data_IF_402271004489
#
_entry.id   IF_402271004489
#
_cell.length_a   1.000
_cell.length_b   1.000
_cell.length_c   1.000
_cell.angle_alpha   90.00
_cell.angle_beta   90.00
_cell.angle_gamma   90.00
#
_symmetry.space_group_name_H-M   'P 1'
#
loop_
_entity.id
_entity.type
_entity.pdbx_description
1 polymer ?
#
# COMPACT_ATOMS: atom_id res chain seq x y z
N UNK A 1 32.02 -21.03 5.95
CA UNK A 1 30.10 -21.32 6.40
C UNK A 1 29.21 -20.51 5.33
N UNK A 2 28.34 -20.37 4.43
CA UNK A 2 27.87 -19.52 3.81
C UNK A 2 26.77 -18.33 5.16
N UNK A 3 26.61 -17.52 5.08
CA UNK A 3 25.86 -16.55 5.95
C UNK A 3 24.59 -17.25 6.04
N UNK A 4 23.87 -16.68 7.02
CA UNK A 4 21.88 -17.23 7.09
C UNK A 4 21.70 -16.08 6.23
N UNK A 5 20.11 -16.97 5.87
CA UNK A 5 19.61 -15.94 4.84
C UNK A 5 19.02 -14.81 5.38
N UNK A 6 19.61 -13.95 4.50
CA UNK A 6 19.06 -12.43 5.09
C UNK A 6 16.80 -12.40 5.37
N UNK A 7 16.73 -11.45 6.25
CA UNK A 7 15.36 -11.72 6.52
C UNK A 7 14.84 -9.99 5.58
N UNK A 8 13.46 -10.28 5.05
CA UNK A 8 12.75 -9.23 3.71
C UNK A 8 12.41 -9.09 4.14
N UNK A 9 11.22 -9.38 4.57
CA UNK A 9 9.64 -8.77 5.08
C UNK A 9 9.06 -9.08 6.72
N UNK A 10 8.76 -8.80 7.47
CA UNK A 10 8.06 -9.57 8.97
C UNK A 10 6.41 -9.20 8.78
N UNK A 11 5.53 -10.01 9.39
CA UNK A 11 4.14 -10.07 9.71
C UNK A 11 4.06 -10.57 10.79
N UNK A 12 3.29 -9.46 11.87
CA UNK A 12 2.65 -9.97 12.91
C UNK A 12 1.03 -10.58 12.49
N UNK A 13 0.65 -11.92 13.35
CA UNK A 13 -0.62 -12.85 12.92
C UNK A 13 -1.27 -11.89 14.33
N UNK A 14 -2.40 -11.34 13.54
CA UNK A 14 -3.57 -10.58 14.20
C UNK A 14 -4.46 -11.27 15.42
N UNK A 15 -4.23 -12.20 15.31
CA UNK A 15 -4.79 -13.17 16.44
C UNK A 15 -4.15 -13.74 17.51
N UNK A 16 -2.98 -13.85 17.16
CA UNK A 16 -1.93 -14.37 18.70
C UNK A 16 -0.33 -13.69 18.48
N UNK A 17 -0.35 -12.83 19.26
CA UNK A 17 0.85 -11.60 19.46
C UNK A 17 1.81 -12.37 18.91
N UNK A 18 1.88 -13.86 19.66
CA UNK A 18 3.36 -14.77 19.59
C UNK A 18 3.46 -15.25 18.43
N UNK A 19 2.59 -15.35 17.54
CA UNK A 19 3.22 -15.81 16.37
C UNK A 19 3.79 -14.67 14.98
N UNK A 20 4.79 -14.63 14.53
CA UNK A 20 5.62 -14.02 13.73
C UNK A 20 5.65 -15.22 12.35
N UNK A 21 5.29 -14.37 10.97
CA UNK A 21 5.57 -14.91 10.17
C UNK A 21 7.12 -13.85 9.52
N UNK A 22 8.31 -14.61 9.13
CA UNK A 22 9.35 -13.36 8.47
C UNK A 22 9.59 -14.39 7.02
N UNK A 23 9.51 -13.46 5.97
CA UNK A 23 10.11 -13.80 4.68
C UNK A 23 11.83 -13.43 4.28
N UNK A 24 11.81 -14.40 3.55
CA UNK A 24 13.38 -14.93 3.73
C UNK A 24 14.07 -14.62 2.25
N UNK A 25 15.18 -14.33 2.65
CA UNK A 25 15.94 -14.09 0.74
C UNK A 25 16.22 -15.32 0.09
N UNK A 26 15.93 -16.53 1.00
CA UNK A 26 15.94 -18.00 0.14
C UNK A 26 14.84 -18.44 -0.21
N UNK A 27 13.76 -17.51 -0.43
CA UNK A 27 12.69 -17.96 -1.18
C UNK A 27 11.26 -18.66 0.12
N UNK A 28 12.18 -18.88 1.40
CA UNK A 28 11.35 -19.28 2.53
C UNK A 28 10.48 -18.26 2.80
N UNK A 29 9.68 -18.50 4.29
CA UNK A 29 8.92 -18.07 4.98
C UNK A 29 8.88 -18.42 6.32
N UNK A 30 9.44 -18.06 6.93
CA UNK A 30 9.61 -18.82 8.56
C UNK A 30 8.23 -18.36 9.49
N UNK A 31 8.21 -19.32 10.00
CA UNK A 31 6.54 -19.01 11.20
C UNK A 31 7.42 -19.13 12.76
N UNK A 32 7.35 -18.15 12.86
CA UNK A 32 8.29 -17.58 15.16
C UNK A 32 7.17 -18.11 15.78
N UNK A 33 7.30 -18.53 16.85
CA UNK A 33 6.78 -18.79 18.11
C UNK A 33 7.90 -17.62 18.74
N UNK A 34 7.22 -16.18 19.16
CA UNK A 34 8.35 -15.42 19.62
C UNK A 34 8.42 -15.67 21.11
N UNK A 35 7.37 -16.33 22.04
CA UNK A 35 7.35 -16.63 23.26
C UNK A 35 8.03 -17.53 23.84
N UNK A 36 8.50 -18.75 22.82
CA UNK A 36 9.33 -19.94 22.76
C UNK A 36 10.87 -19.48 21.83
N UNK A 37 10.60 -18.73 21.09
CA UNK A 37 12.06 -18.00 20.35
C UNK A 37 12.12 -19.51 19.27
N UNK A 38 11.21 -20.35 18.98
CA UNK A 38 11.72 -21.22 18.16
C UNK A 38 10.52 -20.62 16.66
N UNK A 39 11.11 -21.83 15.75
CA UNK A 39 10.33 -21.53 14.08
C UNK A 39 9.83 -22.97 14.44
N UNK A 40 8.15 -22.73 14.70
CA UNK A 40 7.03 -23.57 14.70
C UNK A 40 7.06 -24.10 13.00
N UNK A 41 7.19 -23.46 11.81
CA UNK A 41 7.29 -23.73 10.20
C UNK A 41 7.56 -23.32 9.57
N UNK A 42 8.24 -23.56 8.53
CA UNK A 42 8.94 -23.40 7.44
C UNK A 42 8.13 -23.58 5.70
N UNK A 43 7.52 -22.70 5.59
CA UNK A 43 6.46 -22.67 4.71
C UNK A 43 7.49 -22.17 3.11
N UNK A 44 7.58 -23.19 2.30
CA UNK A 44 8.21 -23.53 0.93
C UNK A 44 7.70 -23.43 0.02
N UNK A 45 8.05 -22.58 -0.99
CA UNK A 45 7.37 -22.59 -2.41
C UNK A 45 6.71 -21.17 -3.56
N UNK A 46 8.01 -20.42 -3.12
CA UNK A 46 8.46 -19.11 -3.71
C UNK A 46 9.63 -19.20 -5.16
N UNK A 47 9.57 -18.47 -5.69
CA UNK A 47 10.59 -19.31 -6.56
C UNK A 47 11.98 -17.66 -6.67
N UNK A 48 11.44 -16.87 -5.88
CA UNK A 48 12.19 -15.55 -5.30
C UNK A 48 11.76 -14.77 -3.93
N UNK A 49 13.26 -14.35 -3.68
CA UNK A 49 13.06 -13.94 -2.56
C UNK A 49 11.87 -13.26 -2.07
N UNK A 50 11.15 -13.56 -0.69
CA UNK A 50 9.64 -13.01 -0.40
C UNK A 50 9.75 -11.66 0.06
N UNK A 51 9.09 -10.45 -0.44
CA UNK A 51 9.13 -9.30 -0.33
C UNK A 51 8.27 -8.65 0.42
N UNK A 52 6.86 -9.26 0.46
CA UNK A 52 5.64 -8.96 1.42
C UNK A 52 4.85 -9.87 1.67
N UNK A 53 4.41 -9.96 3.16
CA UNK A 53 3.40 -10.51 4.27
C UNK A 53 2.41 -9.83 4.44
N UNK A 54 1.58 -10.47 4.70
CA UNK A 54 0.28 -9.98 5.28
C UNK A 54 -0.87 -11.02 5.86
N UNK A 55 -1.08 -10.83 6.69
CA UNK A 55 -2.30 -11.85 7.69
C UNK A 55 -3.39 -11.29 7.62
N UNK A 56 -4.37 -11.90 6.75
CA UNK A 56 -5.54 -11.66 7.20
C UNK A 56 -6.37 -11.94 8.60
N UNK A 57 -7.39 -10.80 8.67
CA UNK A 57 -7.77 -10.34 10.46
C UNK A 57 -9.11 -10.64 10.92
N UNK A 58 -9.29 -11.90 9.79
CA UNK A 58 -11.22 -12.67 10.09
C UNK A 58 -10.84 -13.70 11.83
N UNK A 59 -11.48 -13.29 12.70
CA UNK A 59 -11.50 -13.52 14.00
C UNK A 59 -12.18 -14.51 14.08
N UNK A 60 -13.32 -15.24 13.68
CA UNK A 60 -14.27 -15.90 14.15
C UNK A 60 -15.26 -16.78 13.35
N UNK A 61 -14.34 -18.00 12.80
CA UNK A 61 -15.33 -19.23 12.04
C UNK A 61 -14.45 -19.32 10.45
N UNK A 62 -13.84 -18.21 9.60
CA UNK A 62 -13.73 -18.35 8.62
C UNK A 62 -11.80 -18.49 8.19
N UNK A 63 -11.22 -19.59 7.60
CA UNK A 63 -10.22 -20.09 7.61
C UNK A 63 -9.06 -18.87 7.35
N UNK A 64 -8.44 -18.67 8.16
CA UNK A 64 -7.91 -17.56 8.51
C UNK A 64 -6.43 -17.85 7.33
N UNK A 65 -5.75 -16.91 7.10
CA UNK A 65 -4.45 -17.17 5.69
C UNK A 65 -3.51 -15.65 5.62
N UNK A 66 -2.44 -16.62 5.20
CA UNK A 66 -1.01 -15.70 4.95
C UNK A 66 -0.94 -15.27 3.41
N UNK A 67 -1.26 -14.35 2.98
CA UNK A 67 -0.50 -13.68 1.65
C UNK A 67 1.09 -13.32 1.97
N UNK A 68 1.60 -14.43 0.94
CA UNK A 68 2.99 -13.67 0.68
C UNK A 68 3.32 -13.33 -0.94
N UNK A 69 4.12 -12.10 -1.17
CA UNK A 69 4.49 -12.20 -2.12
C UNK A 69 5.92 -11.97 -2.31
N UNK A 70 6.56 -12.85 -3.77
CA UNK A 70 7.84 -12.59 -4.00
C UNK A 70 8.59 -11.66 -5.21
N UNK A 71 9.80 -11.07 -4.87
CA UNK A 71 10.26 -10.25 -5.92
C UNK A 71 10.11 -10.85 -7.36
N UNK A 72 9.70 -11.87 -8.10
CA UNK A 72 9.30 -12.50 -9.14
C UNK A 72 7.64 -12.08 -9.63
N UNK A 73 7.09 -11.55 -8.64
CA UNK A 73 5.75 -10.82 -8.96
C UNK A 73 5.45 -12.46 -8.20
N UNK A 74 5.11 -13.56 -7.77
CA UNK A 74 4.39 -14.58 -7.49
C UNK A 74 3.72 -14.63 -5.80
N UNK A 75 2.59 -14.53 -6.12
CA UNK A 75 1.33 -14.66 -5.03
C UNK A 75 1.44 -15.50 -4.51
N UNK A 76 1.78 -16.33 -3.16
CA UNK A 76 1.34 -17.31 -2.25
C UNK A 76 -0.15 -16.95 -1.57
N UNK A 77 -0.64 -17.90 -1.25
CA UNK A 77 -1.91 -18.43 -0.49
C UNK A 77 -1.55 -18.96 0.92
N UNK A 78 -1.56 -19.02 2.12
CA UNK A 78 -1.07 -19.79 2.85
C UNK A 78 -2.23 -20.39 3.82
N UNK A 79 -2.56 -21.05 4.01
CA UNK A 79 -3.83 -21.88 5.65
C UNK A 79 -2.88 -21.46 6.97
N UNK A 80 -3.07 -20.88 7.47
CA UNK A 80 -2.48 -20.72 9.06
C UNK A 80 -3.05 -21.50 9.84
N UNK A 81 -3.91 -22.75 10.03
CA UNK A 81 -4.17 -23.57 10.68
C UNK A 81 -3.32 -24.51 10.66
N UNK A 82 -2.83 -24.78 9.96
CA UNK A 82 -2.01 -26.59 9.21
C UNK A 82 -0.55 -25.58 8.76
N UNK A 83 -0.13 -24.67 8.10
CA UNK A 83 0.56 -23.61 7.20
C UNK A 83 0.96 -24.60 6.23
N UNK A 84 -0.21 -24.83 5.07
CA UNK A 84 -0.27 -25.25 4.06
C UNK A 84 -0.44 -24.67 2.82
N UNK A 85 0.19 -24.44 1.95
CA UNK A 85 0.45 -23.66 0.81
C UNK A 85 -1.27 -23.79 -0.16
N UNK A 86 -1.88 -23.15 -0.29
CA UNK A 86 -3.23 -23.19 -0.51
C UNK A 86 -3.35 -23.19 -2.28
N UNK A 87 -3.19 -21.86 -2.28
CA UNK A 87 -2.78 -21.12 -4.24
C UNK A 87 -1.18 -21.13 -4.20
N UNK A 88 -0.87 -20.68 -5.39
CA UNK A 88 -0.10 -19.78 -5.99
C UNK A 88 -0.19 -19.10 -7.23
N UNK A 89 0.51 -18.23 -7.55
CA UNK A 89 -0.13 -17.89 -9.01
C UNK A 89 1.66 -16.76 -9.00
N UNK A 90 1.87 -17.17 -10.41
CA UNK A 90 3.44 -16.25 -11.12
C UNK A 90 2.64 -15.08 -11.39
N UNK A 91 2.79 -13.89 -11.02
CA UNK A 91 2.07 -12.53 -11.43
C UNK A 91 2.89 -12.42 -12.90
N UNK A 92 2.06 -12.18 -13.75
CA UNK A 92 2.06 -11.30 -14.47
C UNK A 92 2.29 -9.90 -15.25
N UNK A 93 2.24 -9.37 -13.63
CA UNK A 93 2.59 -7.90 -13.46
C UNK A 93 4.34 -7.88 -14.40
N UNK A 94 4.48 -7.10 -15.36
CA UNK A 94 5.13 -6.87 -16.48
C UNK A 94 6.63 -7.14 -15.88
N UNK A 95 7.89 -7.59 -15.49
CA UNK A 95 9.01 -7.28 -15.22
C UNK A 95 9.22 -6.50 -16.71
N UNK A 96 9.46 -5.19 -16.45
CA UNK A 96 10.33 -4.04 -17.29
C UNK A 96 11.64 -4.54 -17.59
N UNK A 97 12.04 -5.21 -18.66
CA UNK A 97 13.03 -5.55 -18.64
C UNK A 97 14.33 -4.54 -18.79
N UNK A 98 14.07 -3.40 -17.78
CA UNK A 98 14.72 -2.34 -18.02
C UNK A 98 14.73 -1.71 -16.52
N UNK A 99 16.02 -1.81 -16.28
CA UNK A 99 16.07 -1.68 -14.71
C UNK A 99 15.43 -2.17 -13.73
N UNK A 100 16.52 -2.95 -13.24
CA UNK A 100 16.44 -3.96 -12.10
C UNK A 100 16.43 -2.67 -11.16
N UNK A 101 15.54 -2.27 -9.90
CA UNK A 101 15.72 -1.94 -8.64
C UNK A 101 14.38 -3.10 -8.30
N UNK A 102 15.44 -3.69 -7.60
CA UNK A 102 14.72 -4.95 -6.87
C UNK A 102 14.07 -4.34 -5.72
N UNK A 103 12.93 -4.23 -5.46
CA UNK A 103 12.33 -3.72 -4.50
C UNK A 103 10.65 -2.83 -4.88
N UNK A 104 9.71 -2.97 -3.81
CA UNK A 104 8.72 -2.15 -4.08
C UNK A 104 7.37 -3.05 -4.76
N UNK A 105 7.26 -4.23 -4.85
CA UNK A 105 6.11 -5.23 -4.56
C UNK A 105 5.12 -5.25 -3.64
N UNK A 106 4.04 -4.36 -3.12
CA UNK A 106 3.74 -4.44 -1.79
C UNK A 106 2.34 -5.30 -1.80
N UNK A 107 1.68 -5.80 -0.27
CA UNK A 107 0.75 -6.86 -0.61
C UNK A 107 -0.30 -6.15 0.37
N UNK A 108 -1.25 -5.62 0.23
CA UNK A 108 -2.39 -5.07 1.48
C UNK A 108 -3.77 -5.70 1.74
N UNK A 109 -4.30 -6.22 2.64
CA UNK A 109 -5.54 -6.79 2.77
C UNK A 109 -6.95 -5.78 2.69
N UNK A 110 -7.89 -5.83 2.09
CA UNK A 110 -8.93 -5.01 1.45
C UNK A 110 -9.35 -5.49 3.23
N UNK A 111 -10.25 -4.03 3.57
CA UNK A 111 -11.07 -4.27 5.27
C UNK A 111 -12.21 -6.18 5.06
N UNK A 112 -12.62 -6.34 3.66
CA UNK A 112 -13.23 -7.16 3.46
C UNK A 112 -12.53 -8.36 3.95
N UNK A 113 -11.32 -8.67 4.15
CA UNK A 113 -10.60 -9.93 4.67
C UNK A 113 -10.55 -10.83 3.43
N UNK A 114 -10.71 -10.59 2.52
CA UNK A 114 -11.16 -11.65 0.94
C UNK A 114 -10.33 -11.08 -0.06
N UNK A 115 -10.39 -9.51 -0.37
CA UNK A 115 -9.60 -9.08 -1.44
C UNK A 115 -7.69 -8.57 -0.61
N UNK A 116 -6.97 -8.59 -1.79
CA UNK A 116 -6.18 -7.83 -1.64
C UNK A 116 -5.30 -7.09 -2.69
N UNK A 117 -4.74 -6.19 -2.69
CA UNK A 117 -4.01 -5.08 -3.26
C UNK A 117 -2.96 -5.47 -3.27
N UNK A 118 -2.43 -5.74 -4.39
CA UNK A 118 -0.47 -5.80 -4.90
C UNK A 118 -0.42 -4.40 -5.88
N UNK A 119 0.83 -4.02 -4.90
CA UNK A 119 1.02 -2.82 -5.82
C UNK A 119 2.06 -2.81 -6.45
N UNK A 120 2.48 -3.08 -7.98
CA UNK A 120 3.35 -2.81 -8.79
C UNK A 120 3.69 -1.78 -9.20
N UNK A 121 5.22 -1.20 -9.69
CA UNK A 121 5.70 -0.28 -10.39
C UNK A 121 4.74 0.56 -11.80
N UNK A 122 4.08 -0.56 -12.48
CA UNK A 122 3.19 -0.06 -13.41
C UNK A 122 2.19 -0.47 -13.42
N UNK A 123 1.71 -0.81 -12.60
CA UNK A 123 0.05 -1.28 -11.99
C UNK A 123 -0.27 -2.02 -10.78
N UNK A 124 -1.89 -1.49 -10.66
CA UNK A 124 -2.33 -2.16 -9.54
C UNK A 124 -2.92 -3.62 -10.09
N UNK A 125 -3.28 -4.26 -8.56
CA UNK A 125 -4.12 -5.71 -8.96
C UNK A 125 -4.77 -5.98 -7.76
N UNK A 126 -6.16 -5.68 -7.81
CA UNK A 126 -6.86 -6.90 -6.74
C UNK A 126 -6.94 -7.70 -6.85
N UNK A 127 -6.73 -8.72 -5.98
CA UNK A 127 -7.09 -10.45 -6.18
C UNK A 127 -7.93 -11.13 -4.91
N UNK A 128 -8.92 -11.72 -5.45
CA UNK A 128 -9.57 -12.45 -4.37
C UNK A 128 -9.07 -13.72 -3.70
N UNK A 129 -8.75 -13.49 -2.66
CA UNK A 129 -8.06 -14.98 -1.78
C UNK A 129 -8.14 -16.05 -2.28
N UNK A 130 -9.91 -16.21 -2.75
CA UNK A 130 -9.89 -17.56 -3.13
C UNK A 130 -9.83 -18.23 -4.23
N UNK A 131 -9.31 -17.46 -4.95
CA UNK A 131 -9.19 -17.65 -6.36
C UNK A 131 -8.10 -16.54 -6.58
N UNK A 132 -6.81 -16.65 -6.36
CA UNK A 132 -5.37 -16.17 -7.23
C UNK A 132 -4.78 -16.08 -8.76
N UNK A 133 -5.91 -17.00 -9.41
CA UNK A 133 -5.55 -17.36 -10.65
C UNK A 133 -5.59 -16.15 -11.65
N UNK A 134 -6.15 -14.90 -11.24
CA UNK A 134 -6.10 -13.68 -12.07
C UNK A 134 -6.98 -12.96 -11.23
N UNK A 135 -6.53 -11.47 -11.34
CA UNK A 135 -7.05 -10.27 -11.10
C UNK A 135 -8.99 -9.86 -10.78
N UNK A 136 -8.82 -9.66 -9.97
CA UNK A 136 -10.82 -9.76 -10.08
C UNK A 136 -10.89 -7.61 -10.72
N UNK A 137 -9.77 -7.22 -10.32
CA UNK A 137 -9.28 -6.20 -10.75
C UNK A 137 -8.30 -5.49 -11.23
N UNK A 138 -7.99 -4.95 -12.44
CA UNK A 138 -6.41 -4.42 -12.89
C UNK A 138 -6.43 -3.37 -13.40
N UNK A 139 -5.41 -2.26 -12.44
CA UNK A 139 -5.03 -0.77 -12.91
C UNK A 139 -4.50 -0.35 -13.69
N UNK A 140 -4.11 0.15 -14.68
CA UNK A 140 -3.05 0.22 -15.16
C UNK A 140 -2.94 2.49 -15.41
N UNK A 141 -1.91 2.77 -14.74
CA UNK A 141 -1.76 4.45 -15.11
C UNK A 141 -2.09 4.81 -16.30
N UNK A 142 -2.46 5.74 -16.53
CA UNK A 142 -3.25 6.12 -17.86
C UNK A 142 -2.98 7.89 -17.67
N UNK A 143 -2.62 8.45 -19.35
CA UNK A 143 -2.23 10.06 -19.34
C UNK A 143 -3.66 10.46 -18.44
N UNK A 144 -3.14 11.68 -17.61
CA UNK A 144 -2.04 11.79 -17.00
C UNK A 144 -0.79 11.53 -16.57
N UNK A 145 -0.99 10.19 -16.03
CA UNK A 145 -0.13 9.82 -15.02
C UNK A 145 0.85 8.56 -15.69
N UNK A 146 1.95 9.35 -16.03
CA UNK A 146 2.95 8.34 -16.98
C UNK A 146 4.66 8.18 -16.32
N UNK A 147 4.15 8.65 -15.27
CA UNK A 147 5.70 8.18 -14.09
C UNK A 147 5.41 6.88 -13.08
N UNK A 148 6.15 6.10 -12.87
CA UNK A 148 5.95 4.88 -12.19
C UNK A 148 5.40 5.05 -11.05
N UNK A 149 4.98 3.72 -10.56
CA UNK A 149 4.05 3.48 -8.71
C UNK A 149 5.30 3.97 -8.31
N UNK A 150 5.11 4.78 -6.96
CA UNK A 150 5.98 4.23 -6.14
C UNK A 150 5.54 3.54 -4.60
N UNK A 151 4.30 4.00 -4.86
CA UNK A 151 3.99 3.38 -3.56
C UNK A 151 2.09 3.51 -3.75
N UNK A 152 1.28 2.54 -3.33
CA UNK A 152 0.20 2.91 -2.68
C UNK A 152 -0.63 1.99 -1.18
N UNK A 153 -2.06 2.27 -0.71
CA UNK A 153 -2.21 1.83 0.02
C UNK A 153 -3.65 2.24 0.26
N UNK A 154 -5.15 1.05 0.87
CA UNK A 154 -5.94 1.59 0.94
C UNK A 154 -6.40 3.04 2.49
N UNK A 155 -7.35 3.14 2.36
CA UNK A 155 -7.97 4.41 3.58
C UNK A 155 -8.25 3.34 4.35
N UNK A 156 -8.68 3.92 5.70
CA UNK A 156 -8.80 3.04 6.99
C UNK A 156 -9.94 1.83 6.65
N UNK A 157 -10.91 3.15 5.81
CA UNK A 157 -12.21 2.87 5.88
C UNK A 157 -12.50 1.63 4.83
N UNK A 158 -11.64 1.72 3.90
CA UNK A 158 -11.36 0.99 2.54
C UNK A 158 -11.98 1.48 1.48
N UNK A 159 -12.63 2.59 0.91
CA UNK A 159 -13.38 2.76 0.85
C UNK A 159 -12.48 3.75 -0.91
N UNK A 160 -11.16 4.17 -0.31
CA UNK A 160 -10.46 4.97 -1.27
C UNK A 160 -8.82 4.04 -1.53
N UNK A 161 -8.26 3.90 -2.58
CA UNK A 161 -6.51 3.74 -2.27
C UNK A 161 -6.14 4.77 -3.00
N UNK A 162 -5.04 5.15 -2.34
CA UNK A 162 -4.49 6.62 -2.69
C UNK A 162 -2.93 5.81 -3.23
N UNK A 163 -2.62 6.46 -4.27
CA UNK A 163 -1.22 5.61 -4.90
C UNK A 163 -0.40 6.86 -5.52
N UNK A 164 0.73 6.64 -4.73
CA UNK A 164 2.22 7.78 -5.38
C UNK A 164 2.84 7.30 -6.51
N UNK A 165 3.05 8.56 -7.17
CA UNK A 165 3.79 8.53 -8.35
C UNK A 165 5.61 9.00 -8.67
N UNK A 166 6.32 8.56 -9.14
CA UNK A 166 7.89 9.07 -9.20
C UNK A 166 7.87 10.46 -9.68
N UNK A 167 6.72 11.06 -10.15
CA UNK A 167 6.63 12.88 -10.93
C UNK A 167 6.20 13.45 -9.48
N UNK A 168 5.86 12.77 -7.95
CA UNK A 168 5.68 13.95 -7.20
C UNK A 168 4.15 13.67 -7.10
N UNK A 169 3.37 12.99 -8.05
CA UNK A 169 2.13 13.13 -8.19
C UNK A 169 1.28 12.36 -6.67
N UNK A 170 -0.25 11.98 -6.88
CA UNK A 170 -0.51 11.29 -5.93
C UNK A 170 -2.01 11.32 -6.61
N UNK A 171 -2.53 9.91 -6.84
CA UNK A 171 -4.10 9.74 -7.06
C UNK A 171 -4.65 9.18 -6.46
N UNK A 172 -6.09 9.76 -6.12
CA UNK A 172 -7.17 8.60 -5.35
C UNK A 172 -7.98 8.00 -6.20
N UNK A 173 -8.05 6.53 -6.13
CA UNK A 173 -9.07 6.33 -6.72
C UNK A 173 -9.99 5.52 -5.81
N UNK A 174 -11.48 4.36 -5.95
CA UNK A 174 -12.22 3.82 -5.11
C UNK A 174 -11.43 2.74 -5.08
N UNK A 175 -12.43 1.81 -3.82
CA UNK A 175 -12.22 0.29 -4.08
C UNK A 175 -11.67 0.08 -5.08
N UNK A 176 -12.77 0.26 -6.58
CA UNK A 176 -12.93 -0.51 -7.93
C UNK A 176 -11.46 -0.55 -8.67
N UNK A 177 -10.27 0.30 -7.91
CA UNK A 177 -9.60 1.30 -8.66
C UNK A 177 -9.94 2.04 -9.86
N UNK A 178 -10.97 3.06 -9.94
CA UNK A 178 -11.61 3.67 -10.93
C UNK A 178 -10.84 5.15 -10.29
N UNK A 179 -10.58 6.01 -11.40
CA UNK A 179 -9.94 7.09 -11.02
C UNK A 179 -10.87 8.08 -10.55
N UNK A 180 -10.56 8.66 -9.55
CA UNK A 180 -11.47 9.56 -8.84
C UNK A 180 -10.86 11.25 -8.42
N UNK A 181 -10.12 11.41 -7.85
CA UNK A 181 -9.44 12.78 -7.59
C UNK A 181 -8.34 12.67 -7.77
N UNK A 182 -7.70 14.02 -8.53
CA UNK A 182 -5.89 13.65 -8.39
C UNK A 182 -5.63 14.93 -7.87
N UNK A 183 -4.68 14.34 -7.38
CA UNK A 183 -3.61 15.32 -6.64
C UNK A 183 -2.39 15.53 -6.77
N UNK A 184 -1.52 16.49 -6.78
CA UNK A 184 -0.63 17.27 -6.92
C UNK A 184 0.10 17.65 -5.64
N UNK A 185 0.76 17.19 -4.38
CA UNK A 185 1.68 18.33 -3.63
C UNK A 185 1.95 19.68 -4.23
N UNK A 186 1.80 20.66 -3.50
CA UNK A 186 2.35 21.79 -3.82
C UNK A 186 3.96 22.06 -3.66
N UNK A 187 4.69 21.24 -4.45
CA UNK A 187 6.49 20.89 -3.84
C UNK A 187 6.79 21.97 -4.69
N UNK A 188 6.81 23.02 -4.99
CA UNK A 188 7.97 23.84 -5.55
C UNK A 188 8.89 23.96 -4.52
N UNK A 189 9.81 23.46 -5.05
CA UNK A 189 11.70 23.48 -4.70
C UNK A 189 11.73 24.99 -3.82
N UNK A 190 12.29 25.04 -2.65
CA UNK A 190 12.91 26.28 -2.68
C UNK A 190 14.13 26.65 -3.80
N UNK A 191 13.88 27.64 -4.72
CA UNK A 191 14.21 28.34 -5.45
C UNK A 191 15.91 27.94 -5.12
N UNK A 192 16.16 27.08 -5.87
CA UNK A 192 18.00 27.06 -5.93
C UNK A 192 18.31 25.52 -6.19
N UNK A 193 17.58 24.48 -6.05
CA UNK A 193 18.08 23.41 -5.96
C UNK A 193 17.72 22.68 -7.76
N UNK A 194 19.12 22.58 -8.30
CA UNK A 194 19.15 22.60 -9.64
C UNK A 194 18.54 20.14 -9.95
N UNK A 195 17.50 20.24 -10.44
CA UNK A 195 17.23 19.40 -11.17
C UNK A 195 16.71 17.69 -10.45
N UNK A 196 16.26 18.03 -9.08
CA UNK A 196 15.87 16.62 -8.85
C UNK A 196 14.42 17.24 -8.41
N UNK A 197 13.02 16.86 -8.60
CA UNK A 197 12.01 16.81 -8.07
C UNK A 197 11.64 15.78 -7.21
N UNK A 198 12.23 16.05 -5.49
CA UNK A 198 11.42 15.24 -4.44
C UNK A 198 10.44 14.34 -5.05
N UNK A 199 9.65 13.20 -4.90
CA UNK A 199 8.98 12.39 -5.06
C UNK A 199 8.99 11.53 -3.77
N UNK A 200 7.53 11.41 -3.29
CA UNK A 200 6.55 10.19 -2.48
C UNK A 200 7.35 9.08 -2.73
N UNK A 201 8.23 8.12 -1.20
CA UNK A 201 8.44 6.76 -1.62
C UNK A 201 8.14 5.84 -0.79
N UNK A 202 6.95 6.59 0.13
CA UNK A 202 5.90 5.60 0.69
C UNK A 202 4.89 6.30 1.14
N UNK A 203 3.69 5.98 1.62
CA UNK A 203 2.17 6.57 1.64
C UNK A 203 1.84 5.85 2.87
N UNK A 204 1.31 6.03 3.77
CA UNK A 204 0.66 5.63 5.10
C UNK A 204 -0.47 6.73 5.70
N UNK A 205 -2.22 5.84 5.23
CA UNK A 205 -3.68 6.19 5.34
C UNK A 205 -3.49 6.31 7.31
N UNK A 206 -3.99 7.44 7.62
CA UNK A 206 -4.74 7.74 8.30
C UNK A 206 -5.60 6.70 9.32
N UNK A 207 -5.00 6.21 10.53
CA UNK A 207 -5.76 4.80 11.20
C UNK A 207 -7.15 5.05 11.46
N UNK A 208 -7.84 6.43 11.04
CA UNK A 208 -8.97 6.45 11.78
C UNK A 208 -9.63 7.42 10.95
N UNK A 209 -8.99 8.07 10.10
CA UNK A 209 -9.69 9.41 9.42
C UNK A 209 -9.51 8.73 7.37
N UNK A 210 -11.00 8.59 6.83
CA UNK A 210 -10.77 8.27 5.73
C UNK A 210 -9.75 9.07 4.65
N UNK A 211 -9.73 10.15 4.78
CA UNK A 211 -9.49 11.28 4.15
C UNK A 211 -8.20 11.74 4.53
N UNK A 212 -7.45 11.14 5.32
CA UNK A 212 -6.15 11.61 5.77
C UNK A 212 -4.96 10.62 5.66
N UNK A 213 -3.84 11.14 5.13
CA UNK A 213 -2.53 10.48 5.21
C UNK A 213 -1.56 11.22 4.96
N UNK A 214 0.03 10.65 5.37
CA UNK A 214 1.09 10.95 5.27
C UNK A 214 2.03 10.23 4.19
N UNK A 215 2.93 10.91 3.53
CA UNK A 215 4.04 10.41 2.70
C UNK A 215 4.94 11.08 3.25
N UNK A 216 5.89 9.87 3.31
CA UNK A 216 7.75 9.65 3.37
C UNK A 216 8.20 10.48 1.53
N UNK A 217 8.90 11.50 1.81
CA UNK A 217 9.73 11.75 0.46
C UNK A 217 10.69 11.39 0.41
N UNK A 218 11.24 11.39 -0.93
CA UNK A 218 12.42 10.99 -1.72
C UNK A 218 14.04 12.00 -0.91
N UNK A 219 13.61 13.00 -0.56
CA UNK A 219 14.45 13.92 0.14
C UNK A 219 14.58 14.10 1.95
N UNK A 220 13.69 12.97 2.07
CA UNK A 220 13.51 13.02 3.94
C UNK A 220 12.41 13.51 4.50
N UNK A 221 11.54 14.63 3.79
CA UNK A 221 10.59 15.28 4.20
C UNK A 221 9.24 14.41 4.65
N UNK A 222 8.29 14.39 5.79
CA UNK A 222 7.20 13.37 5.24
C UNK A 222 6.25 14.93 5.38
N UNK A 223 5.52 14.60 4.63
CA UNK A 223 4.22 15.62 4.44
C UNK A 223 3.03 14.71 4.58
N UNK A 224 2.10 15.37 5.42
CA UNK A 224 0.68 14.68 5.90
C UNK A 224 -0.37 15.69 4.93
N UNK A 225 -1.27 14.97 4.82
CA UNK A 225 -2.14 15.44 4.13
C UNK A 225 -3.74 15.38 4.80
N UNK A 226 -4.00 16.54 4.83
CA UNK A 226 -5.09 16.81 5.83
C UNK A 226 -6.48 17.28 4.59
N UNK A 227 -7.63 16.80 4.52
CA UNK A 227 -8.65 17.69 4.27
C UNK A 227 -9.01 19.01 4.74
N UNK A 228 -9.01 20.03 3.71
CA UNK A 228 -9.77 21.11 4.23
C UNK A 228 -10.89 21.20 4.61
N UNK A 229 -11.36 21.38 6.22
CA UNK A 229 -12.53 21.58 6.51
C UNK A 229 -12.76 23.09 6.08
N UNK A 230 -13.28 23.49 5.62
CA UNK A 230 -14.12 24.73 5.14
C UNK A 230 -14.86 25.39 6.85
N UNK A 231 -14.51 26.29 7.18
CA UNK A 231 -14.50 26.76 8.62
C UNK A 231 -15.80 27.20 8.85
N UNK A 232 -16.74 25.97 9.37
CA UNK A 232 -17.64 26.49 10.07
C UNK A 232 -18.44 27.82 10.14
N UNK A 233 -19.05 28.44 9.39
CA UNK A 233 -19.53 29.41 9.43
C UNK A 233 -20.37 29.94 10.66
N UNK A 234 -20.28 30.74 11.85
CA UNK A 234 -21.74 30.83 12.83
C UNK A 234 -23.07 31.38 11.40
N UNK A 235 -23.69 30.69 11.03
CA UNK A 235 -24.97 31.13 10.46
C UNK A 235 -25.55 30.02 9.22
N UNK A 236 -26.29 29.06 10.21
CA UNK A 236 -27.47 28.42 9.90
C UNK A 236 -28.54 29.35 9.52
N UNK A 237 -28.30 29.27 7.79
CA UNK A 237 -29.35 30.23 6.82
C UNK A 237 -29.54 29.88 5.08
N UNK A 238 -30.53 29.16 5.30
CA UNK A 238 -30.75 28.93 3.92
C UNK A 238 -30.70 30.03 3.32
N UNK A 239 -30.12 29.65 1.58
CA UNK A 239 -30.30 30.67 0.74
C UNK A 239 -29.08 30.96 -0.51
N UNK A 240 -29.44 29.89 -1.65
CA UNK A 240 -28.62 30.21 -2.67
C UNK A 240 -26.99 29.54 -2.83
N UNK A 241 -27.60 28.94 -3.61
CA UNK A 241 -26.42 28.25 -4.40
C UNK A 241 -25.96 29.41 -5.53
N UNK A 242 -24.68 30.18 -4.93
CA UNK A 242 -24.05 30.99 -6.41
C UNK A 242 -22.81 30.01 -6.59
N UNK A 243 -22.99 29.46 -7.68
CA UNK A 243 -22.48 28.99 -8.82
C UNK A 243 -22.42 30.09 -9.77
N UNK A 244 -20.86 30.81 -9.36
CA UNK A 244 -19.95 31.60 -10.18
C UNK A 244 -19.63 30.47 -11.17
N UNK A 245 -20.36 30.60 -12.34
CA UNK A 245 -19.67 29.78 -13.41
C UNK A 245 -18.55 30.46 -14.47
N UNK A 246 -18.00 29.67 -14.28
CA UNK A 246 -16.48 29.25 -15.83
C UNK A 246 -16.53 30.05 -16.83
N UNK A 247 -15.45 30.29 -17.03
CA UNK A 247 -14.15 30.03 -18.40
C UNK A 247 -12.90 29.62 -17.57
N UNK A 248 -12.72 28.40 -18.28
CA UNK A 248 -12.86 27.76 -19.79
C UNK A 248 -11.68 26.80 -19.38
N UNK A 249 -12.00 25.45 -19.81
CA UNK A 249 -10.53 24.36 -19.85
C UNK A 249 -10.74 23.19 -18.69
N UNK A 250 -10.87 22.12 -19.23
CA UNK A 250 -10.85 20.91 -18.85
C UNK A 250 -9.37 20.79 -17.43
N UNK A 251 -9.90 20.57 -16.31
CA UNK A 251 -8.53 20.57 -15.20
C UNK A 251 -9.63 20.17 -14.27
N UNK A 252 -8.52 18.82 -13.84
CA UNK A 252 -9.37 18.11 -12.47
C UNK A 252 -9.24 19.17 -10.85
N UNK A 253 -11.06 18.68 -10.43
CA UNK A 253 -10.69 19.80 -9.23
C UNK A 253 -9.60 19.53 -8.29
N UNK A 254 -8.76 20.53 -8.34
CA UNK A 254 -8.01 20.39 -7.13
C UNK A 254 -8.77 20.91 -5.80
N UNK A 255 -8.84 19.87 -4.80
CA UNK A 255 -9.05 21.05 -3.49
C UNK A 255 -7.99 20.99 -2.63
N UNK A 256 -7.96 21.91 -1.82
CA UNK A 256 -7.55 22.47 -0.90
C UNK A 256 -7.42 21.01 0.30
N UNK A 257 -6.00 21.27 0.37
CA UNK A 257 -5.37 20.34 2.09
C UNK A 257 -4.53 21.03 2.38
N UNK A 258 -4.67 20.94 3.93
CA UNK A 258 -3.30 21.36 4.66
C UNK A 258 -2.11 20.45 4.92
N UNK A 259 -1.39 20.93 4.96
CA UNK A 259 0.10 20.38 5.17
C UNK A 259 0.34 20.64 6.76
N UNK A 260 1.34 19.59 7.55
CA UNK A 260 1.60 19.88 9.17
C UNK A 260 2.77 19.28 9.45
N UNK A 261 3.64 19.59 9.52
CA UNK A 261 4.83 18.59 10.26
C UNK A 261 4.34 17.55 11.39
N UNK A 262 4.94 16.24 11.10
CA UNK A 262 4.74 15.18 11.35
C UNK A 262 5.03 14.52 12.59
N UNK A 263 4.17 14.75 14.24
CA UNK A 263 4.44 13.84 15.42
C UNK A 263 3.15 12.98 15.65
N UNK A 264 1.99 13.15 14.70
CA UNK A 264 1.02 11.96 15.08
C UNK A 264 0.56 10.63 14.49
N UNK A 265 2.04 10.06 13.32
CA UNK A 265 2.22 9.14 12.77
C UNK A 265 2.95 8.38 13.25
N UNK A 266 2.86 7.92 14.78
CA UNK A 266 3.01 6.64 15.69
C UNK A 266 1.95 6.16 16.46
N UNK A 267 1.10 5.30 15.32
CA UNK A 267 0.04 4.66 16.36
C UNK A 267 -0.72 3.72 14.84
N UNK A 268 -0.02 2.91 14.39
CA UNK A 268 -1.17 2.60 13.28
C UNK A 268 -0.28 0.91 13.71
N UNK A 269 -1.11 0.05 13.84
CA UNK A 269 -0.71 -1.48 13.91
C UNK A 269 -1.11 -1.80 12.19
N UNK A 270 -1.49 -1.10 11.31
CA UNK A 270 -1.29 -1.46 9.97
C UNK A 270 0.27 -1.14 9.55
N UNK A 271 1.40 -0.36 10.22
CA UNK A 271 2.33 0.21 10.34
C UNK A 271 2.72 -1.33 10.52
N UNK A 272 2.57 -1.95 11.81
CA UNK A 272 3.18 -3.23 12.01
C UNK A 272 3.13 -4.13 11.40
N UNK A 273 2.12 -4.43 10.32
CA UNK A 273 1.36 -5.75 9.37
C UNK A 273 2.46 -5.91 8.41
N UNK A 274 3.35 -4.41 8.11
CA UNK A 274 4.33 -4.78 6.78
C UNK A 274 5.75 -3.93 7.03
N UNK A 275 6.80 -4.25 8.21
CA UNK A 275 7.92 -3.66 8.06
C UNK A 275 8.63 -4.48 7.03
N UNK A 276 9.47 -3.96 6.06
CA UNK A 276 10.85 -3.99 5.39
C UNK A 276 11.76 -4.22 6.36
N UNK A 277 12.62 -4.96 6.32
CA UNK A 277 13.56 -5.33 7.69
C UNK A 277 14.89 -4.39 6.36
#
# INVERSE_FOLDING_TARGET
MCPPPAPTSIAFYPHDNNIVAIGMADSTIQILNRTEQVVVCTLAGHHDKVIGLAFSRNSANSTSVLVSLSADAQLCVWKTEEWGKRQSRLGSLQPDQTTACAGDLRVQFHNDQRHVLVVGKSQLAVYDTLNVDRPVIEWVPQSPFTAAITDATYSCDGLDVYVSFADGSVAYLDAQLRPGRRFVPPIHPPLGTSGSTAYPVAIAAHPWNGDQFAMGMSDGSVIVVEPWEAPAGPGSGEGSQDVRRLNGNQGGSVLPYKFVDAFSFVKCEQVLGIARL
#
